data_IF_773925660775
#
_entry.id   IF_773925660775
#
_cell.length_a   1.000
_cell.length_b   1.000
_cell.length_c   1.000
_cell.angle_alpha   90.00
_cell.angle_beta   90.00
_cell.angle_gamma   90.00
#
_symmetry.space_group_name_H-M   'P 1'
#
loop_
_entity.id
_entity.type
_entity.pdbx_description
1 polymer ?
#
# COMPACT_ATOMS: atom_id res chain seq x y z
N UNK A 1 -13.86 4.95 5.99
CA UNK A 1 -15.19 5.86 5.71
C UNK A 1 -15.30 5.58 3.99
N UNK A 2 -16.42 5.89 3.66
CA UNK A 2 -17.34 6.11 2.25
C UNK A 2 -15.96 6.61 1.55
N UNK A 3 -15.09 7.64 1.78
CA UNK A 3 -14.31 8.24 0.83
C UNK A 3 -12.93 7.92 0.43
N UNK A 4 -13.25 6.70 1.04
CA UNK A 4 -11.40 5.95 0.85
C UNK A 4 -11.65 4.79 -0.01
N UNK A 5 -13.19 4.79 -0.57
CA UNK A 5 -13.54 3.47 -1.27
C UNK A 5 -13.87 4.47 -2.58
N UNK A 6 -13.57 5.15 -2.77
CA UNK A 6 -13.48 5.75 -4.01
C UNK A 6 -12.13 5.71 -4.78
N UNK A 7 -10.82 5.56 -4.01
CA UNK A 7 -9.62 5.80 -4.39
C UNK A 7 -9.41 4.44 -5.79
N UNK A 8 -9.27 4.76 -6.66
CA UNK A 8 -8.43 4.02 -8.06
C UNK A 8 -10.06 2.98 -8.45
N UNK A 9 -11.58 4.27 -8.16
CA UNK A 9 -12.51 3.41 -8.90
C UNK A 9 -12.67 4.50 -10.21
N UNK A 10 -13.10 3.48 -11.39
CA UNK A 10 -13.57 3.74 -12.22
C UNK A 10 -15.00 4.78 -11.97
N UNK A 11 -15.40 6.11 -12.74
CA UNK A 11 -16.31 6.93 -12.50
C UNK A 11 -16.30 7.64 -11.16
N UNK A 12 -15.15 8.01 -11.04
CA UNK A 12 -14.87 8.93 -9.23
C UNK A 12 -15.07 10.53 -10.01
N UNK A 13 -16.23 11.17 -9.16
CA UNK A 13 -15.91 12.47 -8.84
C UNK A 13 -14.94 12.70 -7.81
N UNK A 14 -13.71 13.50 -8.69
CA UNK A 14 -12.58 14.05 -7.23
C UNK A 14 -12.98 15.16 -7.15
N UNK A 15 -12.78 16.18 -6.32
CA UNK A 15 -12.56 17.16 -5.92
C UNK A 15 -11.21 17.66 -6.83
N UNK A 16 -11.33 18.99 -7.49
CA UNK A 16 -10.92 19.33 -8.67
C UNK A 16 -9.13 19.62 -8.17
N UNK A 17 -8.74 19.72 -6.78
CA UNK A 17 -7.54 20.12 -6.57
C UNK A 17 -6.57 18.53 -6.48
N UNK A 18 -7.32 17.69 -6.38
CA UNK A 18 -6.69 16.16 -5.99
C UNK A 18 -5.45 16.20 -7.32
N UNK A 19 -5.83 16.11 -8.43
CA UNK A 19 -5.27 15.91 -9.76
C UNK A 19 -3.70 16.98 -10.02
N UNK A 20 -4.00 18.25 -9.74
CA UNK A 20 -2.83 18.90 -9.64
C UNK A 20 -1.66 18.64 -8.66
N UNK A 21 -2.65 18.23 -7.14
CA UNK A 21 -1.42 18.22 -6.15
C UNK A 21 -0.66 16.62 -6.72
N UNK A 22 -1.63 15.74 -6.89
CA UNK A 22 -1.21 14.41 -7.36
C UNK A 22 -0.01 14.30 -8.32
N UNK A 23 -0.15 15.34 -9.40
CA UNK A 23 0.94 15.53 -10.62
C UNK A 23 2.22 16.16 -10.17
N UNK A 24 2.26 17.00 -9.26
CA UNK A 24 3.02 18.29 -8.30
C UNK A 24 3.94 17.10 -7.88
N UNK A 25 3.34 16.24 -6.83
CA UNK A 25 4.11 14.92 -6.27
C UNK A 25 4.74 14.25 -6.85
N UNK A 26 4.45 13.67 -7.52
CA UNK A 26 4.67 12.86 -8.72
C UNK A 26 6.04 12.91 -9.74
N UNK A 27 5.90 14.42 -10.30
CA UNK A 27 6.86 14.97 -11.09
C UNK A 27 7.83 15.26 -10.18
N UNK A 28 8.04 15.73 -8.57
CA UNK A 28 8.97 16.34 -8.13
C UNK A 28 9.90 14.84 -7.28
N UNK A 29 8.75 13.81 -7.11
CA UNK A 29 9.01 12.29 -7.08
C UNK A 29 10.10 11.91 -7.76
N UNK A 30 9.51 11.98 -9.54
CA UNK A 30 10.43 11.36 -10.07
C UNK A 30 11.57 11.86 -10.90
N UNK A 31 11.63 13.04 -9.79
CA UNK A 31 13.31 14.13 -10.48
C UNK A 31 14.02 13.94 -9.47
N UNK A 32 13.37 13.36 -7.75
CA UNK A 32 13.92 12.96 -7.29
C UNK A 32 14.76 11.27 -7.07
N UNK A 33 14.31 10.51 -7.96
CA UNK A 33 14.39 9.07 -8.07
C UNK A 33 15.64 9.33 -9.33
N UNK A 34 15.49 10.34 -10.25
CA UNK A 34 16.38 10.10 -10.93
C UNK A 34 17.98 11.60 -10.92
N UNK A 35 17.47 11.73 -9.66
CA UNK A 35 18.95 12.62 -9.13
C UNK A 35 19.80 11.49 -8.54
N UNK A 36 19.21 10.21 -7.57
CA UNK A 36 19.38 9.43 -7.13
C UNK A 36 20.03 8.80 -7.26
N UNK A 37 21.43 7.89 -7.21
CA UNK A 37 23.04 7.22 -7.82
C UNK A 37 22.25 5.79 -7.75
N UNK A 38 21.46 5.21 -6.81
CA UNK A 38 20.79 3.81 -6.98
C UNK A 38 19.34 4.31 -7.92
N UNK A 39 18.86 5.84 -8.31
CA UNK A 39 17.90 5.33 -9.06
C UNK A 39 16.20 4.77 -8.56
N UNK A 40 16.00 3.95 -9.33
CA UNK A 40 14.41 3.46 -8.63
C UNK A 40 14.78 2.36 -7.47
N UNK A 41 16.20 2.54 -7.34
CA UNK A 41 16.52 1.28 -6.18
C UNK A 41 17.17 2.12 -4.79
N UNK A 42 16.44 3.59 -4.75
CA UNK A 42 16.72 4.49 -3.92
C UNK A 42 16.23 3.68 -2.56
N UNK A 43 16.86 3.81 -1.51
CA UNK A 43 16.40 3.79 -0.25
C UNK A 43 15.11 4.66 0.08
N UNK A 44 13.86 4.01 0.52
CA UNK A 44 13.03 5.56 1.17
C UNK A 44 13.46 5.96 2.69
N UNK A 45 13.32 6.48 3.08
CA UNK A 45 13.90 7.76 3.72
C UNK A 45 13.70 7.26 5.22
N UNK A 46 14.97 6.68 5.76
CA UNK A 46 14.66 6.21 7.28
C UNK A 46 13.92 6.32 8.21
N UNK A 47 13.10 6.30 9.05
CA UNK A 47 12.73 6.91 10.48
C UNK A 47 14.01 7.33 11.08
N UNK A 48 13.75 8.41 11.87
CA UNK A 48 14.84 8.92 12.35
C UNK A 48 15.05 8.16 13.69
N UNK A 49 15.05 7.35 13.93
CA UNK A 49 15.54 5.98 14.87
C UNK A 49 16.42 5.09 14.19
N UNK A 50 16.47 4.72 12.97
CA UNK A 50 17.25 3.70 11.92
C UNK A 50 18.88 4.52 11.63
N UNK A 51 19.15 4.16 12.47
CA UNK A 51 20.90 4.11 12.35
C UNK A 51 21.40 2.99 11.46
N UNK A 52 20.95 2.97 10.25
CA UNK A 52 21.15 1.98 9.60
C UNK A 52 22.30 2.26 8.64
N UNK A 53 23.44 1.93 8.67
CA UNK A 53 24.73 2.17 7.60
C UNK A 53 23.76 2.08 5.93
N UNK A 54 23.47 2.79 5.68
CA UNK A 54 22.75 2.25 4.25
C UNK A 54 24.00 2.07 3.45
N UNK A 55 24.17 1.28 2.71
CA UNK A 55 25.31 0.43 1.70
C UNK A 55 25.11 2.20 0.97
N UNK A 56 26.74 2.50 -0.02
CA UNK A 56 27.04 4.05 -0.13
C UNK A 56 25.90 4.04 -1.43
N UNK A 57 25.14 4.99 -2.10
CA UNK A 57 24.47 4.90 -2.85
C UNK A 57 24.97 4.83 -4.23
N UNK A 58 26.21 5.21 -4.35
CA UNK A 58 27.33 5.17 -5.22
C UNK A 58 28.96 4.70 -4.70
N UNK A 59 29.55 3.84 -5.11
CA UNK A 59 31.09 3.86 -4.89
C UNK A 59 31.54 4.57 -4.80
N UNK A 60 31.17 6.15 -5.54
CA UNK A 60 32.27 7.62 -5.19
C UNK A 60 31.60 8.38 -4.11
N UNK A 61 30.29 8.17 -3.50
CA UNK A 61 29.96 9.00 -2.43
C UNK A 61 30.03 8.68 -0.99
N UNK A 62 30.26 9.64 -0.08
CA UNK A 62 30.30 8.84 1.20
C UNK A 62 28.92 8.48 1.85
N UNK A 63 28.51 7.68 2.25
CA UNK A 63 27.35 7.31 3.41
C UNK A 63 27.53 8.28 4.67
N UNK A 64 25.72 9.03 4.77
CA UNK A 64 24.94 8.89 4.10
C UNK A 64 25.13 9.48 3.03
N UNK A 65 24.43 9.37 1.92
CA UNK A 65 24.16 10.24 0.74
C UNK A 65 23.30 11.15 1.11
N UNK A 66 23.13 12.50 1.29
CA UNK A 66 22.61 13.81 1.37
C UNK A 66 21.75 14.17 -0.19
N UNK A 67 20.62 13.33 -0.18
CA UNK A 67 19.73 13.91 -1.62
C UNK A 67 19.71 15.31 -1.83
N UNK A 68 19.75 16.03 -2.52
CA UNK A 68 19.86 17.80 -3.00
C UNK A 68 18.65 18.01 -2.78
N UNK A 69 17.40 17.03 -3.13
CA UNK A 69 15.74 17.82 -3.42
C UNK A 69 15.42 17.04 -2.27
N UNK A 70 15.71 16.73 -1.55
CA UNK A 70 15.67 15.78 0.04
C UNK A 70 15.02 14.17 0.44
N UNK A 71 14.09 14.30 0.66
CA UNK A 71 13.69 12.74 0.82
C UNK A 71 12.79 12.07 -0.45
N UNK A 72 13.17 10.51 -0.75
CA UNK A 72 12.24 9.78 -1.51
C UNK A 72 11.34 8.58 -1.23
N UNK A 73 9.82 8.99 -1.01
CA UNK A 73 9.40 8.22 -0.16
C UNK A 73 8.66 7.33 -1.09
N UNK A 74 8.22 5.97 -0.61
CA UNK A 74 7.87 4.56 -1.08
C UNK A 74 6.71 4.78 -1.84
N UNK A 75 5.60 5.76 -1.01
CA UNK A 75 4.39 6.31 -1.18
C UNK A 75 3.87 7.48 -0.53
N UNK A 76 2.91 8.21 -1.33
CA UNK A 76 2.53 9.02 -0.80
C UNK A 76 1.06 9.46 -0.68
N UNK A 77 0.55 9.27 0.30
CA UNK A 77 -0.80 9.45 0.76
C UNK A 77 -1.66 10.45 1.34
N UNK A 78 -2.51 11.23 0.11
CA UNK A 78 -3.02 13.06 0.28
C UNK A 78 -3.68 12.94 1.12
N UNK A 79 -4.50 13.61 1.95
CA UNK A 79 -5.66 13.78 2.63
C UNK A 79 -6.45 15.11 2.28
N UNK A 80 -7.58 15.70 1.38
CA UNK A 80 -7.91 17.00 1.42
C UNK A 80 -8.72 17.57 2.30
N UNK A 81 -9.47 16.76 3.04
CA UNK A 81 -9.79 17.02 4.30
C UNK A 81 -9.46 17.44 5.17
N UNK A 82 -7.82 16.72 5.41
CA UNK A 82 -7.63 16.99 6.88
C UNK A 82 -6.31 17.96 6.50
N UNK A 83 -5.95 17.86 5.35
CA UNK A 83 -4.54 18.91 4.51
C UNK A 83 -3.70 18.38 4.79
N UNK A 84 -3.50 16.75 4.62
CA UNK A 84 -2.61 16.18 5.50
C UNK A 84 -1.63 15.08 4.57
N UNK A 85 -0.54 14.65 4.27
CA UNK A 85 0.18 14.20 3.47
C UNK A 85 1.23 13.29 4.46
N UNK A 86 0.67 11.28 4.24
CA UNK A 86 1.45 10.50 4.75
C UNK A 86 2.37 10.04 3.64
N UNK A 87 3.36 9.96 4.19
CA UNK A 87 4.51 8.96 3.87
C UNK A 87 4.42 7.37 4.00
N UNK A 88 3.92 6.51 3.78
CA UNK A 88 3.81 5.13 3.94
C UNK A 88 4.86 4.01 2.97
N UNK A 89 5.53 3.26 3.60
CA UNK A 89 6.57 2.03 3.47
C UNK A 89 5.58 0.73 3.35
N UNK A 90 5.55 0.15 2.56
CA UNK A 90 5.41 -1.18 1.91
C UNK A 90 6.28 -2.18 2.55
N UNK A 91 5.73 -2.90 2.72
CA UNK A 91 7.16 -4.72 1.97
C UNK A 91 6.99 -5.00 1.02
N UNK A 92 7.52 -5.87 0.89
CA UNK A 92 7.37 -7.07 -0.64
C UNK A 92 6.46 -8.10 -0.19
N UNK A 93 4.99 -8.50 -0.51
CA UNK A 93 4.44 -9.25 -0.33
C UNK A 93 4.63 -10.87 -1.07
N UNK A 94 4.57 -11.92 -0.57
CA UNK A 94 4.89 -13.53 -1.22
C UNK A 94 3.59 -14.04 -1.74
N UNK A 95 1.95 -13.30 -1.22
CA UNK A 95 1.17 -13.62 -2.43
C UNK A 95 0.46 -12.50 -2.94
N UNK A 96 1.52 -11.44 -3.31
CA UNK A 96 0.96 -10.36 -4.02
C UNK A 96 0.73 -10.84 -5.32
N UNK A 97 -0.58 -10.55 -5.64
CA UNK A 97 -1.17 -10.97 -7.39
C UNK A 97 -0.41 -10.23 -8.60
N UNK A 98 0.17 -9.59 -8.25
CA UNK A 98 1.27 -8.62 -9.37
C UNK A 98 2.97 -9.23 -8.94
N UNK A 99 3.35 -9.17 -8.06
CA UNK A 99 4.82 -8.95 -7.97
C UNK A 99 5.49 -9.94 -7.35
N UNK A 100 4.95 -10.95 -6.85
CA UNK A 100 5.28 -12.20 -6.16
C UNK A 100 6.27 -12.93 -7.46
N UNK A 101 6.96 -13.84 -6.23
CA UNK A 101 8.04 -14.61 -7.28
C UNK A 101 7.36 -15.80 -7.73
N UNK A 102 5.98 -16.37 -7.62
CA UNK A 102 5.49 -16.89 -8.37
C UNK A 102 4.87 -16.14 -9.53
N UNK A 103 4.67 -15.26 -9.61
CA UNK A 103 3.72 -14.38 -10.61
C UNK A 103 4.63 -13.85 -11.76
N UNK A 104 6.06 -13.62 -11.27
CA UNK A 104 6.87 -13.26 -12.04
C UNK A 104 7.50 -14.49 -12.27
N UNK A 105 7.30 -16.08 -12.05
CA UNK A 105 8.36 -17.11 -12.64
C UNK A 105 6.67 -17.33 -13.69
N UNK A 106 5.69 -17.63 -13.03
CA UNK A 106 4.62 -17.88 -14.21
C UNK A 106 4.59 -16.80 -15.60
N UNK A 107 4.39 -15.68 -15.32
CA UNK A 107 4.82 -14.67 -16.54
C UNK A 107 5.99 -14.72 -17.19
N UNK A 108 7.18 -15.21 -16.73
CA UNK A 108 8.46 -15.37 -17.64
C UNK A 108 8.56 -16.76 -18.21
N UNK A 109 7.87 -17.56 -17.89
CA UNK A 109 7.77 -19.24 -18.97
C UNK A 109 6.41 -19.04 -19.72
N UNK A 110 5.03 -18.32 -19.40
CA UNK A 110 4.41 -18.01 -20.95
C UNK A 110 3.53 -16.58 -20.36
N UNK A 111 4.33 -15.89 -21.17
CA UNK A 111 3.91 -14.46 -21.07
C UNK A 111 2.59 -13.69 -21.28
N UNK A 112 2.38 -14.53 -22.72
CA UNK A 112 1.50 -13.89 -22.87
C UNK A 112 -0.18 -15.17 -22.70
N UNK A 113 -0.23 -16.50 -22.65
CA UNK A 113 -0.98 -17.37 -21.65
C UNK A 113 -0.78 -16.42 -20.35
N UNK A 114 0.01 -16.28 -19.43
CA UNK A 114 -0.11 -15.50 -18.27
C UNK A 114 -1.26 -14.74 -18.53
N UNK A 115 -1.01 -13.83 -19.32
CA UNK A 115 -1.95 -12.59 -19.39
C UNK A 115 -3.54 -12.79 -19.76
N UNK A 116 -3.66 -13.75 -20.74
CA UNK A 116 -4.64 -14.30 -21.27
C UNK A 116 -5.80 -15.07 -19.99
N UNK A 117 -5.15 -15.84 -19.45
CA UNK A 117 -5.87 -16.41 -18.10
C UNK A 117 -5.65 -15.55 -17.67
N UNK A 118 -5.11 -14.67 -16.69
CA UNK A 118 -5.53 -13.31 -15.43
C UNK A 118 -6.44 -12.61 -15.94
N UNK A 119 -6.54 -12.52 -17.58
CA UNK A 119 -7.46 -11.91 -17.90
C UNK A 119 -9.65 -12.15 -18.05
N UNK A 120 -9.15 -13.37 -18.49
CA UNK A 120 -10.07 -14.00 -19.09
C UNK A 120 -11.58 -15.51 -17.53
N UNK A 121 -9.74 -15.61 -16.90
CA UNK A 121 -10.58 -16.38 -15.76
C UNK A 121 -10.50 -15.83 -14.34
N UNK A 122 -11.74 -15.34 -14.10
CA UNK A 122 -12.04 -14.78 -12.69
C UNK A 122 -11.67 -15.65 -11.55
N UNK A 123 -10.66 -14.96 -10.54
CA UNK A 123 -10.01 -15.80 -9.74
C UNK A 123 -8.40 -16.47 -9.66
N UNK A 124 -8.39 -17.10 -11.41
CA UNK A 124 -6.91 -17.23 -11.73
C UNK A 124 -6.13 -16.17 -11.16
N UNK A 125 -5.98 -15.29 -10.08
CA UNK A 125 -4.56 -14.33 -9.76
C UNK A 125 -4.67 -14.61 -8.90
N UNK A 126 -5.87 -14.73 -7.74
CA UNK A 126 -5.75 -14.84 -6.26
C UNK A 126 -5.11 -16.67 -6.12
N UNK A 127 -5.71 -17.55 -6.78
CA UNK A 127 -5.27 -19.07 -6.38
C UNK A 127 -3.74 -19.57 -6.35
N UNK A 128 -2.83 -19.52 -7.81
CA UNK A 128 -1.49 -19.40 -7.67
C UNK A 128 -0.65 -18.35 -7.23
N UNK A 129 -1.24 -17.37 -6.96
CA UNK A 129 -0.21 -16.46 -6.07
C UNK A 129 -0.45 -16.52 -4.71
N UNK A 130 -1.51 -17.64 -4.26
CA UNK A 130 -1.73 -17.97 -2.99
C UNK A 130 -2.54 -17.05 -2.29
N UNK A 131 -2.69 -16.20 -2.75
CA UNK A 131 -3.89 -15.10 -2.23
C UNK A 131 -5.13 -15.85 -1.62
N UNK A 132 -5.44 -16.70 -2.10
CA UNK A 132 -6.95 -17.39 -2.03
C UNK A 132 -6.80 -17.87 -1.27
N UNK A 133 -5.74 -18.68 -0.69
CA UNK A 133 -5.24 -19.88 0.66
C UNK A 133 -5.48 -18.76 1.67
N UNK A 134 -4.73 -17.58 1.40
CA UNK A 134 -4.47 -16.53 2.66
C UNK A 134 -6.22 -16.26 3.24
N UNK A 135 -6.89 -15.81 1.81
CA UNK A 135 -8.27 -15.41 2.34
C UNK A 135 -9.12 -16.70 3.25
N UNK A 136 -9.03 -17.81 2.78
CA UNK A 136 -9.76 -19.36 3.48
C UNK A 136 -9.21 -19.05 4.78
N UNK A 137 -8.10 -19.09 4.89
CA UNK A 137 -7.18 -19.33 6.47
C UNK A 137 -7.96 -18.26 7.36
N UNK A 138 -8.03 -16.83 6.87
CA UNK A 138 -8.24 -16.02 7.75
C UNK A 138 -10.19 -16.05 7.89
N UNK A 139 -10.88 -16.42 6.69
CA UNK A 139 -12.68 -16.89 7.39
C UNK A 139 -12.34 -17.85 8.06
N UNK A 140 -11.84 -19.05 8.00
CA UNK A 140 -11.71 -20.48 8.67
C UNK A 140 -11.44 -19.59 10.85
N UNK A 141 -10.59 -19.12 10.63
CA UNK A 141 -9.79 -18.29 11.77
C UNK A 141 -11.17 -17.25 12.51
N UNK A 142 -11.58 -16.42 11.18
CA UNK A 142 -12.76 -16.27 12.07
C UNK A 142 -13.89 -16.48 12.15
N UNK A 143 -13.99 -18.06 11.54
CA UNK A 143 -15.62 -18.66 12.50
C UNK A 143 -15.45 -19.59 13.89
N UNK A 144 -13.65 -19.37 13.66
CA UNK A 144 -13.53 -19.99 14.99
C UNK A 144 -13.07 -19.09 16.54
N UNK A 145 -13.55 -17.78 16.22
CA UNK A 145 -13.54 -16.63 17.21
C UNK A 145 -15.12 -16.67 17.54
N UNK A 146 -15.61 -17.22 18.07
CA UNK A 146 -17.11 -16.97 18.92
C UNK A 146 -17.00 -15.74 19.37
N UNK A 147 -17.89 -14.35 18.43
CA UNK A 147 -18.24 -14.00 19.30
C UNK A 147 -19.13 -14.40 20.88
N UNK A 148 -18.52 -14.00 22.28
CA UNK A 148 -19.25 -14.68 22.85
C UNK A 148 -20.57 -13.46 23.23
N UNK A 149 -21.41 -13.92 22.54
CA UNK A 149 -23.23 -13.24 22.78
C UNK A 149 -23.57 -13.73 24.05
N UNK A 150 -22.80 -13.51 25.37
CA UNK A 150 -23.72 -13.70 26.66
C UNK A 150 -22.84 -12.91 27.74
N UNK A 151 -23.11 -11.66 27.93
CA UNK A 151 -23.35 -10.75 29.13
C UNK A 151 -23.92 -9.49 29.03
N UNK A 152 -25.10 -9.18 29.67
CA UNK A 152 -26.36 -9.91 30.03
C UNK A 152 -27.51 -8.79 29.89
N UNK A 153 -28.71 -9.10 30.13
CA UNK A 153 -29.98 -8.30 30.46
C UNK A 153 -29.51 -7.73 31.98
N UNK A 154 -29.69 -6.54 31.29
CA UNK A 154 -30.37 -5.28 32.90
C UNK A 154 -30.76 -4.15 32.54
N UNK A 155 -32.14 -4.34 33.03
CA UNK A 155 -33.29 -3.47 33.50
C UNK A 155 -33.37 -2.13 32.09
N UNK A 156 -34.66 -2.29 31.85
CA UNK A 156 -35.56 -1.23 31.19
C UNK A 156 -35.82 0.12 32.60
N UNK A 157 -34.88 0.78 32.90
CA UNK A 157 -35.74 1.92 33.72
C UNK A 157 -34.88 2.97 34.11
N UNK A 158 -35.86 4.35 33.59
CA UNK A 158 -36.01 5.16 34.02
C UNK A 158 -35.45 7.23 33.41
N UNK A 159 -36.29 7.50 33.37
CA UNK A 159 -35.98 9.60 32.91
C UNK A 159 -34.86 9.77 33.56
N UNK A 160 -34.97 10.95 32.57
CA UNK A 160 -33.91 12.21 33.48
C UNK A 160 -33.09 13.56 32.79
N UNK A 161 -33.93 14.21 32.39
CA UNK A 161 -33.19 15.51 31.68
C UNK A 161 -32.06 15.63 32.85
N UNK A 162 -30.70 15.83 31.96
CA UNK A 162 -30.40 17.34 32.87
C UNK A 162 -29.27 17.87 31.80
N UNK A 163 -29.01 18.84 31.58
CA UNK A 163 -27.94 19.49 31.29
C UNK A 163 -27.35 19.72 29.70
#
# INVERSE_FOLDING_TARGET
SLSNATLDQQCTVTRPGVAPLASSLLVELLVSILQHPSQARAPPPSHPHSQTTSPPAHPSLPPPFPHPLGTIPHTIRGYLSTFSNLQVQGKPYDCCSACSDKVLAAYADDPWGFVQRALDERGWVEEMSGLKEVQRRADEAAEDVEWDEEEGEGGLDDEGEML
#
